data_IF_426779567252
#
_entry.id   IF_426779567252
#
_cell.length_a   1.000
_cell.length_b   1.000
_cell.length_c   1.000
_cell.angle_alpha   90.00
_cell.angle_beta   90.00
_cell.angle_gamma   90.00
#
_symmetry.space_group_name_H-M   'P 1'
#
loop_
_entity.id
_entity.type
_entity.pdbx_description
1 polymer ?
#
# COMPACT_ATOMS: atom_id res chain seq x y z
N UNK A 1 6.70 -19.50 -10.66
CA UNK A 1 5.73 -20.60 -10.92
C UNK A 1 6.82 -22.11 -11.34
N UNK A 2 7.59 -21.97 -12.53
CA UNK A 2 8.44 -22.66 -12.86
C UNK A 2 9.35 -23.28 -11.37
N UNK A 3 9.58 -22.79 -10.25
CA UNK A 3 9.64 -23.29 -8.87
C UNK A 3 9.21 -24.44 -8.31
N UNK A 4 8.03 -24.44 -8.88
CA UNK A 4 6.91 -25.12 -7.96
C UNK A 4 6.17 -26.11 -9.22
N UNK A 5 6.77 -27.10 -10.38
CA UNK A 5 5.90 -27.31 -11.13
C UNK A 5 5.02 -28.10 -10.72
N UNK A 6 3.87 -28.54 -11.13
CA UNK A 6 3.06 -29.49 -10.73
C UNK A 6 2.38 -29.31 -9.45
N UNK A 7 2.27 -28.32 -8.73
CA UNK A 7 1.79 -28.02 -7.46
C UNK A 7 0.62 -27.48 -7.70
N UNK A 8 -0.26 -27.24 -6.94
CA UNK A 8 -1.57 -26.66 -6.89
C UNK A 8 -1.20 -25.21 -5.64
N UNK A 9 -1.50 -24.15 -6.14
CA UNK A 9 -1.17 -22.91 -5.53
C UNK A 9 -2.57 -22.30 -5.27
N UNK A 10 -2.96 -22.71 -3.57
CA UNK A 10 -4.11 -21.22 -4.06
C UNK A 10 -3.43 -20.01 -2.95
N UNK A 11 -3.26 -18.89 -3.51
CA UNK A 11 -3.22 -17.93 -3.13
C UNK A 11 -4.13 -16.96 -2.71
N UNK A 12 -3.46 -15.62 -1.69
CA UNK A 12 -4.51 -14.62 -1.69
C UNK A 12 -3.79 -13.45 -1.88
N UNK A 13 -4.33 -12.22 -1.84
CA UNK A 13 -3.67 -10.87 -1.65
C UNK A 13 -4.52 -10.02 -0.70
N UNK A 14 -4.08 -9.54 0.38
CA UNK A 14 -4.54 -8.65 0.79
C UNK A 14 -4.39 -7.25 0.88
N UNK A 15 -4.93 -6.19 0.69
CA UNK A 15 -4.44 -4.43 0.03
C UNK A 15 -5.17 -4.22 1.31
N UNK A 16 -4.51 -3.15 2.24
CA UNK A 16 -5.22 -2.27 2.94
C UNK A 16 -4.82 -0.66 2.30
N UNK A 17 -5.63 0.26 1.97
CA UNK A 17 -5.56 1.36 2.01
C UNK A 17 -5.65 2.24 2.63
N UNK A 18 -4.87 3.39 2.81
CA UNK A 18 -4.95 4.16 3.89
C UNK A 18 -5.48 5.55 3.39
N UNK A 19 -6.01 5.51 2.07
CA UNK A 19 -6.98 6.83 1.61
C UNK A 19 -7.96 6.30 0.76
N UNK A 20 -9.03 6.77 0.11
CA UNK A 20 -9.52 6.90 -1.24
C UNK A 20 -8.80 6.56 -1.99
N UNK A 21 -9.00 5.65 -3.48
CA UNK A 21 -8.60 5.62 -4.54
C UNK A 21 -8.43 6.81 -5.32
N UNK A 22 -9.40 7.81 -5.25
CA UNK A 22 -9.62 8.96 -6.14
C UNK A 22 -7.75 9.85 -5.71
N UNK A 23 -8.11 9.67 -3.83
CA UNK A 23 -7.14 11.01 -3.06
C UNK A 23 -5.35 9.89 -3.75
N UNK A 24 -5.75 8.66 -3.08
CA UNK A 24 -4.47 7.72 -3.94
C UNK A 24 -3.90 8.66 -5.36
N UNK A 25 -4.69 7.99 -6.28
CA UNK A 25 -4.45 9.04 -7.69
C UNK A 25 -4.20 10.52 -7.80
N UNK A 26 -4.19 10.83 -7.21
CA UNK A 26 -4.47 12.67 -6.69
C UNK A 26 -2.58 12.75 -6.48
N UNK A 27 -2.72 12.03 -5.69
CA UNK A 27 -1.12 12.34 -4.71
C UNK A 27 -0.37 12.23 -5.90
N UNK A 28 -0.31 10.74 -6.66
CA UNK A 28 0.15 10.12 -7.77
C UNK A 28 0.29 11.20 -9.26
N UNK A 29 -1.13 11.72 -9.00
CA UNK A 29 -0.47 12.81 -9.96
C UNK A 29 0.41 14.16 -10.12
N UNK A 30 0.04 14.93 -8.77
CA UNK A 30 0.92 15.52 -8.13
C UNK A 30 2.08 15.18 -8.34
N UNK A 31 2.90 14.23 -7.54
CA UNK A 31 4.04 14.00 -7.98
C UNK A 31 4.17 13.54 -9.01
N UNK A 32 3.70 13.35 -10.28
CA UNK A 32 4.28 13.33 -11.59
C UNK A 32 4.31 14.57 -12.13
N UNK A 33 3.58 14.94 -11.94
CA UNK A 33 3.64 16.81 -12.21
C UNK A 33 5.09 17.55 -11.73
N UNK A 34 4.98 16.93 -10.54
CA UNK A 34 6.22 17.82 -9.72
C UNK A 34 7.73 17.22 -10.44
N UNK A 35 7.61 15.84 -10.70
CA UNK A 35 9.02 14.98 -11.16
C UNK A 35 9.31 16.12 -12.64
N UNK A 36 8.21 16.28 -13.59
CA UNK A 36 8.23 17.03 -14.84
C UNK A 36 8.49 18.41 -14.52
N UNK A 37 7.96 18.98 -13.62
CA UNK A 37 8.17 20.44 -13.44
C UNK A 37 9.65 21.02 -12.08
N UNK A 38 9.85 19.98 -12.04
CA UNK A 38 10.85 20.02 -10.60
C UNK A 38 11.90 21.70 -10.38
N UNK A 39 12.11 22.18 -11.93
CA UNK A 39 12.94 23.06 -11.82
C UNK A 39 12.24 24.66 -11.49
N UNK A 40 10.55 24.21 -11.74
CA UNK A 40 9.77 25.51 -11.61
C UNK A 40 9.50 25.67 -10.47
N UNK A 41 9.19 24.65 -9.73
CA UNK A 41 8.24 24.40 -8.43
C UNK A 41 8.77 24.94 -7.27
N UNK A 42 8.52 26.12 -6.90
CA UNK A 42 8.40 26.28 -5.19
C UNK A 42 8.49 25.62 -4.34
N UNK A 43 9.64 25.27 -3.56
CA UNK A 43 10.08 24.79 -2.05
C UNK A 43 8.56 24.28 -1.61
N UNK A 44 7.63 25.66 -1.00
CA UNK A 44 6.57 25.23 -0.70
C UNK A 44 5.97 23.40 -1.33
N UNK A 45 5.56 23.97 -2.60
CA UNK A 45 4.91 23.08 -3.34
C UNK A 45 6.05 21.47 -3.21
N UNK A 46 6.86 21.27 -3.56
CA UNK A 46 7.55 20.41 -3.37
C UNK A 46 7.29 19.64 -2.39
N UNK A 47 7.35 20.76 -0.75
CA UNK A 47 7.52 19.70 0.38
C UNK A 47 5.72 19.39 0.66
N UNK A 48 4.62 20.33 0.05
CA UNK A 48 3.09 19.82 0.14
C UNK A 48 2.92 18.55 -0.74
N UNK A 49 3.99 18.06 -2.05
CA UNK A 49 3.43 17.19 -2.97
C UNK A 49 3.95 15.60 -2.28
N UNK A 50 5.51 15.94 -1.26
CA UNK A 50 5.69 15.08 -0.59
C UNK A 50 5.20 14.34 0.41
N UNK A 51 3.91 15.43 1.15
CA UNK A 51 3.24 15.32 2.54
C UNK A 51 2.27 14.27 1.88
N UNK A 52 1.26 14.65 0.29
CA UNK A 52 0.44 14.06 -0.18
C UNK A 52 0.76 12.64 -0.53
N UNK A 53 2.02 12.17 -1.17
CA UNK A 53 2.50 11.38 -1.13
C UNK A 53 2.50 10.32 0.24
N UNK A 54 3.52 11.04 1.71
CA UNK A 54 3.62 10.14 2.65
C UNK A 54 2.65 9.33 3.21
N UNK A 55 1.17 10.76 2.98
CA UNK A 55 -0.38 10.12 3.65
C UNK A 55 -1.19 9.37 3.36
N UNK A 56 -0.24 9.31 1.66
CA UNK A 56 -1.47 7.97 0.48
C UNK A 56 -0.51 6.52 1.15
N UNK A 57 0.73 6.76 1.30
CA UNK A 57 1.51 5.67 1.47
C UNK A 57 2.34 5.20 2.59
N UNK A 58 2.73 5.76 3.40
CA UNK A 58 3.45 5.65 4.96
C UNK A 58 2.67 7.01 6.05
N UNK A 59 1.17 6.98 6.45
CA UNK A 59 0.73 7.25 7.31
C UNK A 59 1.06 7.74 8.64
N UNK A 60 1.59 8.76 9.34
CA UNK A 60 2.19 8.74 10.61
C UNK A 60 1.42 8.09 11.82
N UNK A 61 -0.21 7.60 11.34
CA UNK A 61 -0.95 7.19 12.31
C UNK A 61 -0.57 5.68 13.03
N UNK A 62 0.07 5.45 14.13
CA UNK A 62 0.65 4.44 14.51
C UNK A 62 -0.55 3.34 14.61
N UNK A 63 -1.96 3.93 14.80
CA UNK A 63 -2.82 2.74 15.11
C UNK A 63 -3.37 2.09 13.55
N UNK A 64 -3.91 2.90 12.73
CA UNK A 64 -3.48 2.22 11.20
C UNK A 64 -2.40 1.18 11.15
N UNK A 65 -0.95 1.16 11.66
CA UNK A 65 -0.39 0.14 11.19
C UNK A 65 -0.36 -0.73 12.22
N UNK A 66 -0.75 -0.46 13.27
CA UNK A 66 -1.20 -1.74 14.68
C UNK A 66 -2.07 -2.18 13.47
N UNK A 67 -3.13 -1.78 13.23
CA UNK A 67 -4.66 -2.45 12.58
C UNK A 67 -4.19 -3.13 11.32
N UNK A 68 -3.38 -2.99 10.52
CA UNK A 68 -2.90 -3.65 9.12
C UNK A 68 -2.08 -4.87 9.31
N UNK A 69 -1.19 -4.60 10.49
CA UNK A 69 -0.68 -6.00 11.23
C UNK A 69 -1.32 -6.74 11.71
N UNK A 70 -2.58 -6.22 12.62
CA UNK A 70 -3.18 -7.52 12.96
C UNK A 70 -4.45 -8.17 12.29
N UNK A 71 -4.35 -7.22 11.08
CA UNK A 71 -5.45 -7.96 9.91
C UNK A 71 -4.58 -9.00 9.35
N UNK A 72 -3.52 -8.37 8.90
CA UNK A 72 -2.38 -9.56 8.14
C UNK A 72 -2.83 -10.56 8.68
N UNK A 73 -1.96 -10.64 10.11
CA UNK A 73 -1.83 -11.62 10.98
C UNK A 73 -3.22 -12.55 10.88
N UNK A 74 -4.20 -12.26 10.85
CA UNK A 74 -5.31 -12.72 11.19
C UNK A 74 -5.94 -13.66 9.74
N UNK A 75 -5.23 -12.50 8.23
CA UNK A 75 -5.54 -13.23 7.30
C UNK A 75 -4.90 -14.21 6.75
N UNK A 76 -3.48 -14.35 7.75
CA UNK A 76 -2.52 -15.77 7.67
C UNK A 76 -2.90 -16.86 8.16
N UNK A 77 -3.04 -16.46 9.55
CA UNK A 77 -3.45 -17.69 10.34
C UNK A 77 -4.89 -18.26 9.91
N UNK A 78 -5.47 -17.57 9.51
CA UNK A 78 -7.49 -18.15 8.79
C UNK A 78 -6.39 -19.14 7.32
N UNK A 79 -5.67 -18.72 6.72
CA UNK A 79 -5.36 -19.19 5.66
C UNK A 79 -4.92 -20.99 5.92
N UNK A 80 -3.50 -20.64 6.81
CA UNK A 80 -2.92 -21.99 7.67
C UNK A 80 -3.96 -22.55 8.36
N UNK A 81 -5.08 -22.20 9.37
CA UNK A 81 -5.68 -23.24 9.57
C UNK A 81 -6.87 -23.86 8.45
N UNK A 82 -7.29 -22.99 7.61
CA UNK A 82 -8.17 -23.73 6.40
C UNK A 82 -7.35 -24.61 5.71
N UNK A 83 -6.01 -24.38 5.42
CA UNK A 83 -5.34 -26.00 4.85
C UNK A 83 -4.97 -27.01 5.79
N UNK A 84 -5.23 -26.71 7.13
CA UNK A 84 -4.73 -27.64 7.74
C UNK A 84 -6.57 -28.54 8.34
N UNK A 85 -7.17 -27.79 8.01
CA UNK A 85 -8.25 -28.77 8.36
C UNK A 85 -9.20 -29.24 6.92
N UNK A 86 -8.37 -29.27 5.85
CA UNK A 86 -8.67 -30.01 4.70
C UNK A 86 -7.86 -31.08 4.66
#
# INVERSE_FOLDING_TARGET
>A
MDELPGTELTAITLEFGTQDAITVLRALQADNWLWLHRAEAAEEQVARVAGLVRAAFDPPEETWRAEILDRGLAGITAAVTGLAAG
#
